data_IF_033748455350
#
_entry.id   IF_033748455350
#
_cell.length_a   1.000
_cell.length_b   1.000
_cell.length_c   1.000
_cell.angle_alpha   90.00
_cell.angle_beta   90.00
_cell.angle_gamma   90.00
#
_symmetry.space_group_name_H-M   'P 1'
#
loop_
_entity.id
_entity.type
_entity.pdbx_description
1 polymer ?
#
# COMPACT_ATOMS: atom_id res chain seq x y z
N UNK A 1 0.79 -10.38 10.29
CA UNK A 1 -0.66 -9.37 10.08
C UNK A 1 -1.23 -10.30 9.19
N UNK A 2 -2.74 -10.57 10.04
CA UNK A 2 -3.98 -11.29 8.84
C UNK A 2 -4.87 -10.09 9.17
N UNK A 3 -5.75 -10.11 7.75
CA UNK A 3 -6.97 -9.01 7.49
C UNK A 3 -7.80 -9.83 6.79
N UNK A 4 -9.01 -9.94 7.63
CA UNK A 4 -10.33 -10.68 7.09
C UNK A 4 -11.11 -9.14 6.89
N UNK A 5 -11.43 -9.00 5.69
CA UNK A 5 -12.21 -8.20 5.00
C UNK A 5 -13.76 -9.02 5.32
N UNK A 6 -15.30 -7.93 5.33
CA UNK A 6 -16.57 -8.74 5.76
C UNK A 6 -16.49 -9.91 7.32
N UNK A 7 -15.61 -9.51 8.44
CA UNK A 7 -15.51 -10.76 9.44
C UNK A 7 -16.35 -11.08 10.11
N UNK A 8 -17.79 -10.35 10.20
CA UNK A 8 -18.81 -10.28 10.98
C UNK A 8 -19.57 -10.54 10.14
N UNK A 9 -20.66 -11.21 10.73
CA UNK A 9 -22.38 -11.19 9.97
C UNK A 9 -23.36 -10.81 11.36
N UNK A 10 -23.90 -9.76 10.95
CA UNK A 10 -25.07 -9.15 11.42
C UNK A 10 -26.16 -9.70 11.85
N UNK A 11 -27.00 -10.31 13.05
CA UNK A 11 -28.02 -10.68 12.29
C UNK A 11 -29.04 -9.64 12.54
N UNK A 12 -30.85 -9.61 12.78
CA UNK A 12 -32.03 -9.02 12.81
C UNK A 12 -31.73 -8.09 14.10
N UNK A 13 -31.16 -8.69 15.28
CA UNK A 13 -31.23 -8.14 16.52
C UNK A 13 -29.54 -6.94 16.69
N UNK A 14 -29.15 -6.92 15.68
CA UNK A 14 -27.99 -6.10 15.44
C UNK A 14 -26.79 -6.82 16.17
N UNK A 15 -26.64 -7.93 16.59
CA UNK A 15 -25.66 -8.93 17.60
C UNK A 15 -24.60 -9.53 16.27
N UNK A 16 -23.29 -9.58 16.69
CA UNK A 16 -22.14 -9.80 15.59
C UNK A 16 -21.61 -10.90 16.07
N UNK A 17 -22.04 -12.11 14.74
CA UNK A 17 -21.27 -13.13 15.04
C UNK A 17 -20.45 -13.18 13.90
N UNK A 18 -19.55 -13.92 14.20
CA UNK A 18 -18.16 -14.21 13.10
C UNK A 18 -18.26 -15.07 11.67
N UNK A 19 -18.03 -14.39 10.89
CA UNK A 19 -17.91 -14.88 9.22
C UNK A 19 -17.39 -16.51 9.85
N UNK A 20 -17.49 -17.58 8.79
CA UNK A 20 -17.46 -19.33 8.75
C UNK A 20 -15.85 -19.12 8.81
N UNK A 21 -15.14 -17.91 7.22
CA UNK A 21 -14.15 -18.10 7.07
C UNK A 21 -13.27 -17.84 8.39
N UNK A 22 -13.63 -17.14 9.28
CA UNK A 22 -12.76 -16.47 10.66
C UNK A 22 -12.82 -17.58 11.54
N UNK A 23 -13.81 -18.14 11.56
CA UNK A 23 -14.05 -19.86 12.21
C UNK A 23 -12.86 -20.68 12.10
N UNK A 24 -12.89 -21.06 10.95
CA UNK A 24 -12.00 -22.04 10.23
C UNK A 24 -10.85 -21.26 10.19
N UNK A 25 -10.60 -20.44 10.52
CA UNK A 25 -9.01 -20.03 10.60
C UNK A 25 -8.76 -20.30 12.04
N UNK A 26 -9.63 -19.60 12.69
CA UNK A 26 -9.12 -20.12 14.53
C UNK A 26 -9.08 -21.36 14.57
N UNK A 27 -9.62 -22.87 14.18
CA UNK A 27 -9.50 -24.09 14.04
C UNK A 27 -8.28 -24.59 13.02
N UNK A 28 -8.01 -23.95 12.19
CA UNK A 28 -6.68 -23.98 11.53
C UNK A 28 -4.87 -23.75 12.29
N UNK A 29 -5.80 -22.74 12.84
CA UNK A 29 -4.57 -21.83 13.69
C UNK A 29 -4.37 -23.58 15.04
N UNK A 30 -5.48 -23.66 15.83
CA UNK A 30 -5.22 -24.83 17.10
C UNK A 30 -4.80 -26.03 16.09
N UNK A 31 -4.81 -26.63 14.96
CA UNK A 31 -4.68 -27.47 14.56
C UNK A 31 -3.04 -27.50 14.21
N UNK A 32 -2.48 -26.04 13.84
CA UNK A 32 -1.37 -26.10 13.41
C UNK A 32 -0.35 -25.72 14.38
N UNK A 33 -0.64 -24.91 15.24
CA UNK A 33 0.22 -25.30 16.77
C UNK A 33 0.41 -26.62 17.28
N UNK A 34 -0.53 -27.65 17.45
CA UNK A 34 -0.66 -28.43 17.89
C UNK A 34 0.79 -29.86 16.84
N UNK A 35 0.54 -29.61 15.39
CA UNK A 35 1.63 -29.87 14.99
C UNK A 35 2.87 -29.71 14.71
N UNK A 36 3.22 -28.06 14.76
CA UNK A 36 4.66 -27.82 14.76
C UNK A 36 5.12 -27.69 16.41
N UNK A 37 4.45 -28.37 17.84
CA UNK A 37 5.10 -28.27 19.10
C UNK A 37 5.15 -29.32 19.23
N UNK A 38 4.48 -30.50 18.34
CA UNK A 38 4.21 -31.96 18.68
C UNK A 38 3.80 -32.04 20.19
N UNK A 39 2.67 -31.56 20.33
CA UNK A 39 1.82 -31.83 21.68
C UNK A 39 0.69 -31.81 21.05
N UNK A 40 0.29 -32.69 20.57
CA UNK A 40 -1.36 -33.35 20.56
C UNK A 40 -2.40 -32.67 21.59
N UNK A 41 -2.94 -31.66 21.14
CA UNK A 41 -3.81 -31.18 21.79
C UNK A 41 -3.49 -29.59 22.22
N UNK A 42 -2.68 -29.00 21.99
CA UNK A 42 -2.19 -27.38 22.18
C UNK A 42 -2.92 -26.63 21.56
N UNK A 43 -3.73 -26.39 22.64
CA UNK A 43 -4.80 -25.18 22.68
C UNK A 43 -3.62 -23.56 22.77
N UNK A 44 -3.69 -22.95 21.56
CA UNK A 44 -2.88 -21.44 22.12
C UNK A 44 -4.03 -20.80 23.52
N UNK A 45 -3.33 -20.14 24.21
CA UNK A 45 -3.90 -19.02 24.92
C UNK A 45 -4.85 -18.19 24.32
N UNK A 46 -6.04 -18.09 24.42
CA UNK A 46 -6.90 -17.33 24.09
C UNK A 46 -6.41 -15.93 23.28
N UNK A 47 -6.97 -15.36 22.39
CA UNK A 47 -6.46 -13.95 21.80
C UNK A 47 -7.06 -12.73 22.71
N UNK A 48 -5.41 -12.05 22.77
CA UNK A 48 -6.20 -10.58 23.07
C UNK A 48 -6.98 -9.76 22.30
N UNK A 49 -8.36 -9.89 22.54
CA UNK A 49 -9.31 -8.98 22.04
C UNK A 49 -9.17 -7.41 22.03
N UNK A 50 -9.11 -6.25 20.91
CA UNK A 50 -8.97 -5.06 20.82
C UNK A 50 -9.49 -4.68 20.52
N UNK A 51 -10.80 -3.57 20.63
CA UNK A 51 -12.23 -2.92 20.12
C UNK A 51 -11.38 -1.89 18.82
N UNK A 52 -11.41 -1.95 17.45
CA UNK A 52 -10.96 -0.88 16.29
C UNK A 52 -11.86 -0.34 15.69
N UNK A 53 -11.63 1.44 15.56
CA UNK A 53 -12.55 1.64 15.02
C UNK A 53 -13.34 0.88 13.26
N UNK A 54 -12.73 0.16 12.82
CA UNK A 54 -12.89 -0.12 11.71
C UNK A 54 -13.32 -2.12 12.26
N UNK A 55 -13.51 -2.05 13.00
CA UNK A 55 -14.12 -3.90 13.63
C UNK A 55 -13.06 -4.05 15.02
N UNK A 56 -12.67 -5.27 14.61
CA UNK A 56 -11.98 -5.60 16.18
C UNK A 56 -10.12 -5.99 15.63
N UNK A 57 -9.19 -6.04 16.65
CA UNK A 57 -8.37 -6.95 16.32
C UNK A 57 -7.84 -7.89 17.35
N UNK A 58 -7.30 -9.01 16.79
CA UNK A 58 -7.14 -10.24 17.59
C UNK A 58 -5.57 -10.42 17.96
N UNK A 59 -4.85 -10.73 19.04
CA UNK A 59 -3.41 -10.79 19.04
C UNK A 59 -3.00 -12.09 20.40
N UNK A 60 -2.26 -12.74 19.02
CA UNK A 60 -1.72 -13.81 20.27
C UNK A 60 -0.39 -13.53 20.04
N UNK A 61 0.42 -14.06 20.99
CA UNK A 61 1.56 -14.27 21.62
C UNK A 61 1.89 -15.35 21.40
N UNK A 62 2.05 -16.35 20.14
CA UNK A 62 2.49 -18.01 19.48
C UNK A 62 3.96 -18.10 20.32
N UNK A 63 3.95 -19.82 20.89
CA UNK A 63 5.33 -19.94 21.32
C UNK A 63 6.73 -19.89 20.75
N UNK A 64 7.85 -18.94 21.21
CA UNK A 64 8.72 -18.73 20.59
C UNK A 64 8.75 -17.35 20.39
N UNK A 65 7.67 -16.53 20.73
CA UNK A 65 7.51 -14.82 21.22
C UNK A 65 6.91 -14.03 19.77
N UNK A 66 6.69 -14.83 18.63
CA UNK A 66 5.90 -14.12 17.83
C UNK A 66 4.69 -13.72 17.81
N UNK A 67 4.40 -12.39 17.41
CA UNK A 67 3.11 -12.15 17.40
C UNK A 67 2.08 -11.95 15.96
N UNK A 68 1.49 -12.74 16.28
CA UNK A 68 0.60 -13.04 15.14
C UNK A 68 -0.64 -12.01 15.71
N UNK A 69 -1.07 -10.92 14.54
CA UNK A 69 -2.14 -10.24 14.90
C UNK A 69 -2.88 -10.10 13.80
N UNK A 70 -4.15 -10.60 13.94
CA UNK A 70 -5.31 -10.21 13.38
C UNK A 70 -6.53 -9.40 12.71
N UNK A 71 -6.55 -8.71 11.75
CA UNK A 71 -7.26 -7.60 11.57
C UNK A 71 -8.58 -8.30 11.45
N UNK A 72 -9.89 -8.38 11.91
CA UNK A 72 -11.45 -8.03 11.73
C UNK A 72 -12.01 -7.13 11.11
N UNK A 73 -12.21 -6.86 10.32
CA UNK A 73 -13.03 -5.66 9.62
C UNK A 73 -14.80 -6.02 9.64
N UNK A 74 -15.45 -4.74 9.69
CA UNK A 74 -16.57 -5.04 9.68
C UNK A 74 -17.29 -3.66 8.98
N UNK A 75 -18.00 -4.71 8.04
CA UNK A 75 -18.25 -4.02 6.77
C UNK A 75 -19.38 -2.66 6.56
N UNK A 76 -19.79 -2.75 8.18
CA UNK A 76 -21.38 -1.70 8.31
C UNK A 76 -19.91 -0.62 9.27
N UNK A 77 -19.09 -0.83 9.71
CA UNK A 77 -17.92 0.50 10.01
C UNK A 77 -17.17 0.88 8.77
N UNK A 78 -17.02 0.09 7.97
CA UNK A 78 -15.70 0.35 7.02
C UNK A 78 -16.33 0.82 5.52
N UNK A 79 -16.71 2.06 5.46
CA UNK A 79 -17.06 2.09 3.72
C UNK A 79 -16.85 1.59 2.88
N UNK A 80 -17.76 0.83 2.34
CA UNK A 80 -17.89 0.52 1.38
C UNK A 80 -17.19 0.48 -0.16
N UNK A 81 -16.90 1.82 -0.60
CA UNK A 81 -16.41 2.56 -1.54
C UNK A 81 -14.88 2.16 -1.86
N UNK A 82 -14.26 1.96 -2.83
CA UNK A 82 -12.73 1.86 -3.24
C UNK A 82 -12.51 2.96 -3.01
N UNK A 83 -11.57 3.54 -2.20
CA UNK A 83 -10.67 4.59 -1.93
C UNK A 83 -9.93 5.10 -2.96
N UNK A 84 -10.04 4.99 -3.95
CA UNK A 84 -9.32 5.18 -5.64
C UNK A 84 -8.27 6.48 -5.52
N UNK A 85 -9.18 7.05 -4.97
CA UNK A 85 -8.75 8.83 -4.47
C UNK A 85 -7.64 8.43 -3.56
N UNK A 86 -7.29 7.38 -2.78
CA UNK A 86 -6.20 7.74 -1.85
C UNK A 86 -4.73 6.80 -2.82
N UNK A 87 -4.95 6.49 -3.72
CA UNK A 87 -3.83 5.68 -4.66
C UNK A 87 -3.36 6.87 -5.35
N UNK A 88 -4.44 7.21 -6.01
CA UNK A 88 -4.04 8.17 -7.10
C UNK A 88 -3.70 9.73 -6.18
N UNK A 89 -4.13 10.03 -5.29
CA UNK A 89 -3.06 11.16 -4.12
C UNK A 89 -1.49 10.54 -3.90
N UNK A 90 -1.71 9.61 -3.74
CA UNK A 90 0.05 8.74 -3.98
C UNK A 90 0.65 8.86 -4.70
N UNK A 91 0.12 8.23 -5.87
CA UNK A 91 0.06 8.89 -7.27
C UNK A 91 0.89 10.12 -7.61
N UNK A 92 -0.29 11.28 -7.44
CA UNK A 92 -0.44 12.38 -7.98
C UNK A 92 1.91 12.74 -7.07
N UNK A 93 1.73 12.73 -5.91
CA UNK A 93 2.54 12.87 -4.72
C UNK A 93 3.78 12.24 -5.05
N UNK A 94 3.77 10.94 -5.83
CA UNK A 94 4.56 10.44 -6.42
C UNK A 94 5.64 10.80 -7.31
N UNK A 95 4.67 11.04 -8.56
CA UNK A 95 4.90 11.43 -9.56
C UNK A 95 5.31 13.31 -9.28
N UNK A 96 4.89 13.69 -8.74
CA UNK A 96 5.53 15.11 -7.87
C UNK A 96 6.84 15.19 -7.77
N UNK A 97 7.34 14.34 -6.94
CA UNK A 97 8.24 14.03 -6.00
C UNK A 97 9.47 13.41 -7.44
N UNK A 98 9.33 12.91 -8.38
CA UNK A 98 10.13 12.01 -9.53
C UNK A 98 9.93 13.35 -10.08
N UNK A 99 8.95 13.57 -10.65
CA UNK A 99 9.28 15.02 -11.93
C UNK A 99 9.97 16.30 -11.14
N UNK A 100 10.03 16.55 -10.01
CA UNK A 100 10.61 17.63 -9.32
C UNK A 100 11.95 17.25 -9.07
N UNK A 101 12.45 16.40 -8.78
CA UNK A 101 13.64 15.35 -9.13
C UNK A 101 14.21 15.51 -10.15
N UNK A 102 13.71 15.28 -11.25
CA UNK A 102 13.87 15.35 -12.76
C UNK A 102 14.30 16.40 -13.58
N UNK A 103 13.31 17.87 -12.94
CA UNK A 103 13.40 19.27 -13.22
C UNK A 103 14.72 19.52 -12.47
N UNK A 104 15.04 19.57 -11.60
CA UNK A 104 16.37 19.89 -10.70
C UNK A 104 17.44 19.44 -11.57
N UNK A 105 17.44 17.85 -11.39
CA UNK A 105 18.21 17.56 -12.22
C UNK A 105 18.72 17.82 -14.37
N UNK A 106 17.49 18.17 -14.87
CA UNK A 106 17.70 18.96 -16.11
C UNK A 106 17.85 20.71 -15.42
N UNK A 107 17.97 21.17 -14.86
CA UNK A 107 18.67 22.78 -14.71
C UNK A 107 19.77 21.94 -14.60
N UNK A 108 19.89 21.76 -13.60
CA UNK A 108 21.45 21.48 -13.42
C UNK A 108 22.64 20.92 -14.73
N UNK A 109 22.07 19.69 -15.60
CA UNK A 109 22.44 19.25 -17.15
C UNK A 109 22.39 20.80 -18.00
N UNK A 110 20.87 21.05 -18.17
CA UNK A 110 21.39 22.58 -18.98
C UNK A 110 22.08 23.72 -18.64
N UNK A 111 22.77 23.32 -17.38
CA UNK A 111 23.89 24.62 -16.71
C UNK A 111 24.99 24.36 -17.62
N UNK A 112 25.13 22.95 -16.91
CA UNK A 112 26.45 22.08 -17.27
C UNK A 112 27.05 22.21 -19.05
N UNK A 113 25.77 21.82 -19.49
CA UNK A 113 25.47 22.12 -21.39
C UNK A 113 25.93 23.42 -21.79
N UNK A 114 25.41 24.64 -20.77
CA UNK A 114 25.46 26.15 -21.47
C UNK A 114 26.73 26.65 -20.98
N UNK A 115 27.56 26.66 -19.63
CA UNK A 115 28.47 26.57 -19.46
C UNK A 115 29.77 26.21 -20.28
N UNK A 116 29.97 24.78 -20.90
CA UNK A 116 30.35 23.83 -21.79
C UNK A 116 30.60 24.69 -22.65
N UNK A 117 32.31 24.44 -23.31
CA UNK A 117 32.56 25.67 -24.53
C UNK A 117 31.97 25.32 -25.80
N UNK A 118 32.01 23.62 -26.06
CA UNK A 118 31.10 22.76 -27.06
C UNK A 118 29.79 22.57 -27.34
N UNK A 119 28.83 23.71 -26.37
CA UNK A 119 27.65 23.91 -26.04
C UNK A 119 26.90 23.95 -27.60
N UNK A 120 27.62 24.42 -28.89
CA UNK A 120 26.65 24.37 -30.11
C UNK A 120 26.95 22.94 -30.65
N UNK A 121 27.73 22.30 -30.50
CA UNK A 121 27.27 20.25 -30.92
C UNK A 121 26.39 19.76 -30.15
N UNK A 122 26.15 20.06 -28.69
CA UNK A 122 25.08 19.59 -27.91
C UNK A 122 24.19 19.73 -28.50
N UNK A 123 23.42 21.04 -28.42
CA UNK A 123 22.36 21.67 -29.61
C UNK A 123 21.74 20.86 -30.43
N UNK A 124 22.71 21.10 -31.50
CA UNK A 124 22.22 20.08 -32.33
C UNK A 124 22.36 19.26 -32.47
N UNK A 125 22.59 18.28 -31.83
CA UNK A 125 22.31 16.56 -31.44
C UNK A 125 20.95 16.27 -30.72
N UNK A 126 20.68 17.60 -29.74
CA UNK A 126 19.38 17.65 -29.00
C UNK A 126 18.54 17.63 -30.51
N UNK A 127 18.45 18.83 -31.43
CA UNK A 127 17.52 19.54 -32.35
C UNK A 127 17.13 18.34 -33.15
N UNK A 128 18.34 17.04 -33.79
CA UNK A 128 17.86 16.51 -34.50
C UNK A 128 17.39 14.89 -33.41
N UNK A 129 17.00 14.60 -32.34
CA UNK A 129 16.03 13.54 -31.55
C UNK A 129 15.45 13.88 -31.01
N UNK A 130 14.09 13.55 -32.58
CA UNK A 130 12.92 13.58 -32.05
C UNK A 130 12.30 12.56 -31.09
N UNK A 131 12.92 11.30 -30.34
CA UNK A 131 12.31 10.80 -29.75
C UNK A 131 12.71 11.39 -27.93
N UNK A 132 13.31 11.83 -27.73
CA UNK A 132 13.79 12.70 -26.56
C UNK A 132 12.64 13.79 -26.57
N UNK A 133 12.01 14.43 -28.02
CA UNK A 133 12.02 15.67 -27.45
C UNK A 133 10.06 15.33 -27.28
N UNK A 134 9.48 14.52 -27.40
CA UNK A 134 8.50 13.58 -27.68
C UNK A 134 8.16 13.35 -25.86
N UNK A 135 8.97 12.71 -25.46
CA UNK A 135 9.52 12.52 -24.22
C UNK A 135 8.59 13.58 -23.01
N UNK A 136 9.35 14.57 -23.50
CA UNK A 136 9.13 15.88 -22.71
C UNK A 136 8.23 16.77 -22.63
N UNK A 137 8.12 17.25 -23.96
CA UNK A 137 6.42 17.41 -24.19
C UNK A 137 5.17 16.55 -24.02
N UNK A 138 4.96 15.48 -23.82
CA UNK A 138 3.95 14.71 -23.55
C UNK A 138 3.66 13.99 -22.23
N UNK A 139 5.14 14.43 -21.66
CA UNK A 139 4.91 14.09 -20.08
C UNK A 139 5.33 15.36 -19.20
N UNK A 140 6.19 16.56 -19.78
CA UNK A 140 6.14 17.34 -19.11
C UNK A 140 5.63 18.61 -19.48
N UNK A 141 5.11 18.73 -20.86
CA UNK A 141 4.33 19.80 -21.41
C UNK A 141 3.35 20.75 -20.68
N UNK A 142 2.12 19.65 -19.83
CA UNK A 142 0.89 19.79 -19.78
C UNK A 142 1.07 21.12 -18.80
N UNK A 143 2.33 21.13 -18.45
CA UNK A 143 2.61 21.91 -16.95
C UNK A 143 2.85 23.44 -17.20
N UNK A 144 3.21 23.18 -18.52
CA UNK A 144 4.23 24.64 -18.75
C UNK A 144 3.22 25.64 -19.68
N UNK A 145 1.72 25.24 -19.80
CA UNK A 145 0.70 26.09 -20.04
C UNK A 145 -0.56 26.26 -19.45
N UNK A 146 0.62 26.02 -18.37
CA UNK A 146 -0.92 26.89 -16.82
C UNK A 146 -0.55 28.00 -16.01
N UNK A 147 0.46 28.67 -16.76
CA UNK A 147 0.73 30.17 -16.10
C UNK A 147 0.75 30.84 -17.46
#
# INVERSE_FOLDING_TARGET
HVFFDDAFYHDENQQRTLNIFVNDFFEAINKAAGIVHDVEGMKLAPPQKTATPYGGRLSWRLPGGNLLVVHLKDKLKVSKKKRWSMVMYMYYLLGYRILGQCEDRMKSLTKIIEDSPDKRNYRRHFDQNEDLHVYYKDILGPRLLLE
#
